data_IF_538618567514
#
_entry.id   IF_538618567514
#
_cell.length_a   1.000
_cell.length_b   1.000
_cell.length_c   1.000
_cell.angle_alpha   90.00
_cell.angle_beta   90.00
_cell.angle_gamma   90.00
#
_symmetry.space_group_name_H-M   'P 1'
#
loop_
_entity.id
_entity.type
_entity.pdbx_description
1 polymer ?
#
# COMPACT_ATOMS: atom_id res chain seq x y z
N UNK A 1 -43.39 31.57 -33.32
CA UNK A 1 -44.39 30.64 -32.51
C UNK A 1 -43.81 30.08 -31.51
N UNK A 2 -44.48 30.46 -29.52
CA UNK A 2 -44.45 30.31 -29.16
C UNK A 2 -44.87 28.70 -29.05
N UNK A 3 -44.95 27.78 -28.06
CA UNK A 3 -45.43 26.50 -27.94
C UNK A 3 -45.29 26.94 -26.68
N UNK A 4 -46.36 26.39 -25.41
CA UNK A 4 -46.84 26.82 -23.76
C UNK A 4 -46.53 25.37 -22.95
N UNK A 5 -46.21 25.46 -22.07
CA UNK A 5 -46.36 24.55 -20.83
C UNK A 5 -47.96 23.32 -20.86
N UNK A 6 -48.19 22.83 -19.75
CA UNK A 6 -48.66 23.31 -18.40
C UNK A 6 -47.78 22.33 -17.24
N UNK A 7 -48.02 23.47 -16.50
CA UNK A 7 -47.95 22.87 -14.94
C UNK A 7 -49.13 22.44 -14.56
N UNK A 8 -49.41 22.21 -13.23
CA UNK A 8 -50.24 21.88 -12.19
C UNK A 8 -50.03 19.53 -12.16
N UNK A 9 -50.60 19.64 -10.90
CA UNK A 9 -50.93 20.32 -9.72
C UNK A 9 -50.92 19.27 -8.43
N UNK A 10 -50.93 19.96 -7.36
CA UNK A 10 -50.11 19.47 -5.58
C UNK A 10 -51.59 18.53 -5.25
N UNK A 11 -51.40 17.69 -4.15
CA UNK A 11 -52.28 17.55 -3.09
C UNK A 11 -51.85 16.17 -2.38
N UNK A 12 -51.07 16.71 -1.32
CA UNK A 12 -51.88 16.62 0.06
C UNK A 12 -52.71 15.10 0.45
N UNK A 13 -52.52 14.50 1.38
CA UNK A 13 -52.06 14.82 2.92
C UNK A 13 -52.30 13.30 3.43
N UNK A 14 -51.46 12.79 4.52
CA UNK A 14 -52.33 12.90 6.02
C UNK A 14 -50.91 12.10 6.92
N UNK A 15 -51.19 13.30 8.03
CA UNK A 15 -50.38 12.59 9.31
C UNK A 15 -50.99 11.32 10.12
N UNK A 16 -49.85 10.58 10.61
CA UNK A 16 -50.43 10.00 11.60
C UNK A 16 -49.39 9.92 12.82
N UNK A 17 -50.02 10.50 13.95
CA UNK A 17 -48.62 10.59 15.12
C UNK A 17 -49.28 9.51 16.05
N UNK A 18 -48.21 9.37 16.62
CA UNK A 18 -48.14 7.97 17.43
C UNK A 18 -46.67 8.05 17.89
N UNK A 19 -46.77 8.62 19.01
CA UNK A 19 -45.50 8.89 20.63
C UNK A 19 -44.93 7.60 21.10
N UNK A 20 -43.56 7.15 21.79
CA UNK A 20 -43.23 6.60 23.23
C UNK A 20 -43.45 5.62 23.14
N UNK A 21 -41.84 5.02 23.20
CA UNK A 21 -41.38 4.48 24.02
C UNK A 21 -39.96 4.60 23.83
N UNK A 22 -39.72 4.81 25.13
CA UNK A 22 -38.21 4.54 25.56
C UNK A 22 -37.49 3.55 26.11
N UNK A 23 -36.97 2.45 24.90
CA UNK A 23 -36.09 1.08 25.89
C UNK A 23 -34.75 1.42 25.22
N UNK A 24 -33.98 1.84 26.23
CA UNK A 24 -32.18 1.44 26.33
C UNK A 24 -32.39 -0.10 26.76
N UNK A 25 -31.83 -0.68 25.97
CA UNK A 25 -30.62 -2.12 25.62
C UNK A 25 -30.28 -2.16 24.99
N UNK A 26 -28.87 -2.02 25.58
CA UNK A 26 -27.86 -2.70 25.71
C UNK A 26 -27.65 -4.14 25.04
N UNK A 27 -26.58 -3.96 23.84
CA UNK A 27 -25.81 -4.57 22.95
C UNK A 27 -24.30 -4.53 23.67
N UNK A 28 -24.11 -4.16 24.87
CA UNK A 28 -23.00 -4.16 25.63
C UNK A 28 -22.11 -5.13 25.94
N UNK A 29 -23.43 -5.94 26.16
CA UNK A 29 -23.61 -6.93 27.45
C UNK A 29 -23.04 -8.87 27.00
N UNK A 30 -22.21 -8.83 25.82
CA UNK A 30 -22.31 -10.12 25.61
C UNK A 30 -21.06 -10.75 25.68
N UNK A 31 -19.99 -10.14 26.71
CA UNK A 31 -18.74 -10.23 27.07
C UNK A 31 -18.59 -10.83 28.16
N UNK A 32 -19.59 -10.57 29.19
CA UNK A 32 -19.66 -10.46 30.70
C UNK A 32 -20.80 -11.74 31.77
N UNK A 33 -20.58 -12.90 30.92
CA UNK A 33 -20.98 -13.60 31.83
C UNK A 33 -20.50 -15.35 31.51
N UNK A 34 -19.38 -15.15 32.00
CA UNK A 34 -18.64 -16.65 32.59
C UNK A 34 -17.81 -16.71 33.46
N UNK A 35 -17.91 -15.98 34.71
CA UNK A 35 -17.68 -15.97 36.24
C UNK A 35 -18.46 -16.99 36.79
N UNK A 36 -18.62 -18.58 36.47
CA UNK A 36 -18.85 -19.43 37.21
C UNK A 36 -17.49 -20.28 38.14
N UNK A 37 -17.69 -19.43 39.70
CA UNK A 37 -16.73 -19.79 40.42
C UNK A 37 -16.42 -21.46 40.04
N UNK A 38 -15.17 -21.77 39.60
CA UNK A 38 -14.63 -23.35 39.84
C UNK A 38 -12.91 -22.80 40.16
N UNK A 39 -12.98 -23.45 41.21
CA UNK A 39 -11.72 -23.20 41.96
C UNK A 39 -10.42 -23.69 41.18
N UNK A 40 -10.26 -22.80 40.12
CA UNK A 40 -9.33 -22.67 39.26
C UNK A 40 -8.55 -21.61 39.72
N UNK A 41 -7.48 -21.62 39.93
CA UNK A 41 -6.54 -20.40 40.63
C UNK A 41 -6.29 -19.14 39.13
N UNK A 42 -5.95 -18.04 39.55
CA UNK A 42 -5.49 -17.15 38.41
C UNK A 42 -4.57 -17.61 37.58
N UNK A 43 -3.51 -18.54 38.10
CA UNK A 43 -2.42 -19.18 37.57
C UNK A 43 -3.25 -20.71 36.42
N UNK A 44 -4.33 -21.06 36.61
CA UNK A 44 -4.81 -22.12 35.39
C UNK A 44 -5.78 -21.21 34.77
N UNK A 45 -6.17 -19.91 34.62
CA UNK A 45 -6.64 -19.13 33.35
C UNK A 45 -5.73 -18.87 33.01
N UNK A 46 -4.64 -18.06 33.18
CA UNK A 46 -3.69 -17.97 32.34
C UNK A 46 -2.85 -18.75 32.19
N UNK A 47 -2.69 -20.14 32.21
CA UNK A 47 -1.78 -20.89 31.55
C UNK A 47 -3.14 -21.20 30.26
N UNK A 48 -4.33 -21.56 30.63
CA UNK A 48 -5.06 -22.08 29.51
C UNK A 48 -5.39 -20.21 28.51
N UNK A 49 -5.32 -19.58 29.19
CA UNK A 49 -5.36 -18.73 28.07
C UNK A 49 -4.24 -18.21 27.28
N UNK A 50 -2.94 -18.79 27.37
CA UNK A 50 -1.44 -18.74 27.04
C UNK A 50 -2.01 -19.99 26.00
N UNK A 51 -2.50 -21.21 26.09
CA UNK A 51 -2.61 -22.59 25.67
C UNK A 51 -3.23 -21.95 24.37
N UNK A 52 -4.74 -21.45 24.64
CA UNK A 52 -5.58 -21.35 23.40
C UNK A 52 -4.21 -20.43 22.71
N UNK A 53 -4.02 -19.12 22.93
CA UNK A 53 -3.38 -17.89 22.14
C UNK A 53 -2.23 -18.60 21.19
N UNK A 54 -1.65 -20.14 21.70
CA UNK A 54 -0.45 -20.54 20.46
C UNK A 54 -1.22 -21.50 20.00
N UNK A 55 -2.13 -22.00 20.19
CA UNK A 55 -3.24 -22.74 19.28
C UNK A 55 -3.99 -21.58 17.77
N UNK A 56 -4.14 -20.50 18.52
CA UNK A 56 -5.00 -19.42 17.55
C UNK A 56 -3.78 -18.74 16.77
N UNK A 57 -2.62 -18.85 17.46
CA UNK A 57 -1.45 -18.42 16.50
C UNK A 57 -1.14 -19.39 15.71
N UNK A 58 -1.17 -20.88 15.79
CA UNK A 58 -0.27 -21.66 15.43
C UNK A 58 -1.75 -22.12 13.84
N UNK A 59 -2.74 -22.07 14.34
CA UNK A 59 -4.31 -22.00 13.27
C UNK A 59 -3.78 -20.70 12.25
N UNK A 60 -3.50 -19.45 12.55
CA UNK A 60 -3.52 -18.37 11.92
C UNK A 60 -2.29 -18.44 10.87
N UNK A 61 -1.14 -19.18 11.45
CA UNK A 61 0.22 -19.47 10.45
C UNK A 61 0.04 -20.74 9.86
N UNK A 62 -0.77 -21.47 9.81
CA UNK A 62 -1.15 -22.49 8.77
C UNK A 62 -2.19 -22.11 7.69
N UNK A 63 -3.04 -21.60 7.77
CA UNK A 63 -4.29 -20.08 7.20
C UNK A 63 -3.22 -19.99 6.42
N UNK A 64 -2.28 -18.99 7.19
CA UNK A 64 -1.52 -18.02 6.06
C UNK A 64 -0.80 -18.61 5.23
N UNK A 65 -0.09 -20.06 5.88
CA UNK A 65 0.76 -21.01 4.54
C UNK A 65 -0.11 -21.56 3.63
N UNK A 66 -1.50 -21.80 4.23
CA UNK A 66 -1.96 -22.60 3.21
C UNK A 66 -2.48 -21.38 1.96
N UNK A 67 -2.67 -19.98 2.62
CA UNK A 67 -2.92 -18.93 1.40
C UNK A 67 -1.85 -18.64 0.69
N UNK A 68 -0.64 -19.06 1.43
CA UNK A 68 0.78 -18.53 0.61
C UNK A 68 0.20 -19.52 -0.74
N UNK A 69 0.49 -21.08 -0.06
CA UNK A 69 0.71 -22.05 -1.22
C UNK A 69 -0.35 -21.49 -2.41
N UNK A 70 -1.63 -21.28 -2.15
CA UNK A 70 -2.47 -20.85 -3.51
C UNK A 70 -2.07 -19.81 -4.08
N UNK A 71 -1.67 -18.62 -3.44
CA UNK A 71 -1.09 -17.49 -4.33
C UNK A 71 0.53 -17.53 -5.53
N UNK A 72 0.91 -18.85 -5.21
CA UNK A 72 1.80 -19.75 -5.93
C UNK A 72 1.31 -20.18 -7.38
N UNK A 73 0.12 -20.28 -7.51
CA UNK A 73 -0.61 -20.97 -8.94
C UNK A 73 -0.35 -19.51 -9.53
N UNK A 74 -0.01 -19.82 -11.22
CA UNK A 74 -0.04 -19.41 -11.70
C UNK A 74 -1.66 -18.64 -12.52
N UNK A 75 -3.00 -19.41 -12.43
CA UNK A 75 -4.21 -18.07 -12.44
C UNK A 75 -4.00 -16.98 -11.51
N UNK A 76 -3.67 -17.17 -10.11
CA UNK A 76 -3.84 -16.47 -9.34
C UNK A 76 -3.15 -15.26 -9.14
N UNK A 77 -1.71 -15.09 -9.18
CA UNK A 77 -0.65 -14.62 -9.67
C UNK A 77 -1.38 -13.57 -11.13
N UNK A 78 -1.85 -14.27 -11.83
CA UNK A 78 -1.47 -13.32 -13.09
C UNK A 78 -3.29 -12.17 -12.64
N UNK A 79 -4.15 -13.07 -12.33
CA UNK A 79 -5.53 -12.23 -11.65
C UNK A 79 -4.91 -10.82 -10.74
N UNK A 80 -3.87 -11.35 -9.26
CA UNK A 80 -3.48 -10.36 -8.48
C UNK A 80 -2.80 -9.45 -9.24
N UNK A 81 -1.62 -9.79 -10.26
CA UNK A 81 -0.91 -9.10 -11.22
C UNK A 81 -1.93 -7.67 -12.01
N UNK A 82 -2.71 -8.54 -12.99
CA UNK A 82 -3.90 -7.02 -13.32
C UNK A 82 -4.71 -6.17 -12.24
N UNK A 83 -5.11 -6.84 -10.77
CA UNK A 83 -5.68 -6.33 -10.27
C UNK A 83 -4.91 -5.17 -9.90
N UNK A 84 -3.42 -5.63 -9.40
CA UNK A 84 -2.06 -4.29 -8.81
C UNK A 84 -2.33 -3.24 -10.16
N UNK A 85 -2.47 -3.57 -11.13
CA UNK A 85 -2.12 -2.57 -12.35
C UNK A 85 -3.64 -1.92 -12.53
N UNK A 86 -4.61 -2.62 -12.45
CA UNK A 86 -5.85 -1.44 -12.27
C UNK A 86 -5.98 -0.58 -11.05
N UNK A 87 -5.41 -1.32 -10.15
CA UNK A 87 -5.61 -0.32 -8.63
C UNK A 87 -4.36 0.83 -8.93
N UNK A 88 -3.16 0.62 -9.50
CA UNK A 88 -2.10 1.41 -10.31
C UNK A 88 -2.97 2.93 -11.16
N UNK A 89 -3.77 2.24 -12.01
CA UNK A 89 -4.18 2.33 -13.07
C UNK A 89 -5.52 3.66 -12.36
N UNK A 90 -6.12 3.53 -11.33
CA UNK A 90 -7.22 4.20 -10.38
C UNK A 90 -6.65 5.37 -10.11
N UNK A 91 -5.36 5.61 -9.55
CA UNK A 91 -4.95 6.95 -8.79
C UNK A 91 -4.29 7.39 -10.47
N UNK A 92 -4.40 7.53 -11.72
CA UNK A 92 -4.14 8.52 -12.37
C UNK A 92 -4.75 9.95 -12.47
N UNK A 93 -4.17 10.92 -11.99
CA UNK A 93 -4.66 12.51 -11.59
C UNK A 93 -4.28 12.67 -10.20
N UNK A 94 -3.55 11.80 -9.25
CA UNK A 94 -3.61 12.42 -8.25
C UNK A 94 -2.01 12.99 -7.98
N UNK A 95 -2.05 14.09 -7.10
CA UNK A 95 -0.93 15.18 -7.65
C UNK A 95 0.05 14.72 -6.81
N UNK A 96 1.27 15.63 -7.48
CA UNK A 96 2.31 14.78 -6.18
C UNK A 96 2.62 15.63 -5.76
N UNK A 97 2.80 15.10 -4.41
CA UNK A 97 3.53 15.67 -3.12
C UNK A 97 3.27 17.21 -2.66
N UNK A 98 2.19 17.09 -1.28
CA UNK A 98 1.99 18.75 -1.28
C UNK A 98 2.68 19.70 -1.53
N UNK A 99 4.13 19.74 -1.03
CA UNK A 99 4.94 20.81 -1.44
C UNK A 99 4.82 21.38 -2.63
N UNK A 100 4.66 20.39 -3.67
CA UNK A 100 5.11 21.19 -5.04
C UNK A 100 3.51 21.80 -5.43
N UNK A 101 2.15 21.89 -4.34
CA UNK A 101 1.39 22.57 -4.88
C UNK A 101 0.86 23.57 -3.36
N UNK A 102 1.45 24.05 -2.37
CA UNK A 102 1.75 24.74 -1.44
C UNK A 102 2.08 26.29 -1.27
N UNK A 103 2.62 26.73 -2.46
CA UNK A 103 2.86 27.89 -2.75
C UNK A 103 1.96 28.52 -3.72
N UNK A 104 0.80 27.69 -4.14
CA UNK A 104 0.17 28.51 -5.36
C UNK A 104 -1.70 28.19 -4.75
N UNK A 105 -2.11 29.11 -4.00
CA UNK A 105 -3.47 28.88 -3.39
C UNK A 105 -4.16 28.60 -4.55
N UNK A 106 -4.29 29.24 -5.70
CA UNK A 106 -5.24 29.18 -7.10
C UNK A 106 -5.37 27.79 -7.34
N UNK A 107 -4.00 26.44 -7.36
CA UNK A 107 -3.28 25.41 -7.44
C UNK A 107 -5.18 24.56 -7.10
N UNK A 108 -5.19 23.69 -8.08
CA UNK A 108 -6.55 22.76 -7.98
C UNK A 108 -6.05 21.70 -7.06
N UNK A 109 -5.15 21.82 -6.50
CA UNK A 109 -4.76 20.54 -6.26
C UNK A 109 -3.92 21.08 -4.75
N UNK A 110 -4.18 22.46 -4.26
CA UNK A 110 -3.71 22.72 -3.09
C UNK A 110 -4.32 21.85 -1.66
N UNK A 111 -5.57 21.76 -1.69
CA UNK A 111 -5.86 20.87 -0.76
C UNK A 111 -6.38 19.30 -1.39
N UNK A 112 -5.71 18.92 -2.44
CA UNK A 112 -6.05 17.76 -2.61
C UNK A 112 -6.00 16.86 -1.36
N UNK A 113 -7.11 15.61 -1.38
CA UNK A 113 -7.50 14.92 -0.33
C UNK A 113 -6.36 13.98 -0.10
N UNK A 114 -5.54 13.42 -1.26
CA UNK A 114 -3.93 12.49 -1.28
C UNK A 114 -3.27 13.21 -2.62
N UNK A 115 -1.99 13.21 -1.71
CA UNK A 115 -0.75 12.96 -2.99
C UNK A 115 0.53 12.03 -2.84
N UNK A 116 0.42 11.46 -3.65
CA UNK A 116 1.31 10.45 -3.79
C UNK A 116 2.49 10.67 -5.28
N UNK A 117 4.02 10.41 -4.03
CA UNK A 117 4.84 10.58 -4.61
C UNK A 117 5.28 9.26 -5.27
N UNK A 118 6.36 8.97 -6.14
CA UNK A 118 6.56 7.85 -6.55
C UNK A 118 6.28 6.32 -5.87
N UNK A 119 7.30 6.25 -4.58
CA UNK A 119 7.32 5.41 -3.60
C UNK A 119 5.95 5.36 -3.12
N UNK A 120 4.79 6.49 -2.87
CA UNK A 120 3.91 6.06 -2.04
C UNK A 120 3.01 5.93 -3.38
N UNK A 121 2.55 5.93 -4.08
CA UNK A 121 2.15 5.12 -5.28
C UNK A 121 1.68 3.64 -5.53
N UNK A 122 3.27 3.27 -5.13
CA UNK A 122 3.34 1.97 -5.24
C UNK A 122 2.97 1.13 -3.99
N UNK A 123 3.36 2.19 -2.31
CA UNK A 123 2.94 1.29 -1.52
C UNK A 123 1.39 1.57 -1.19
N UNK A 124 0.39 2.73 -1.86
CA UNK A 124 -0.75 2.43 -1.79
C UNK A 124 -1.67 1.64 -2.20
N UNK A 125 -1.15 1.38 -3.77
CA UNK A 125 -1.60 0.33 -4.67
C UNK A 125 -1.54 -1.07 -3.84
N UNK A 126 -0.67 -1.75 -3.43
CA UNK A 126 -0.18 -2.74 -2.35
C UNK A 126 -1.36 -2.82 -1.23
N UNK A 127 -0.91 -1.63 -0.80
CA UNK A 127 -1.98 -1.37 0.68
C UNK A 127 -3.28 -1.67 0.60
N UNK A 128 -3.82 -1.27 -0.43
CA UNK A 128 -5.46 -1.08 -0.71
C UNK A 128 -5.19 -2.73 -1.19
N UNK A 129 -4.65 -3.90 -1.72
CA UNK A 129 -4.77 -5.28 -2.15
C UNK A 129 -4.26 -5.85 -1.01
N UNK A 130 -3.66 -5.76 0.27
CA UNK A 130 -2.81 -5.92 1.17
C UNK A 130 -3.38 -7.40 1.86
N UNK A 131 -4.79 -7.64 1.61
CA UNK A 131 -5.56 -8.85 1.94
C UNK A 131 -5.48 -9.62 1.18
N UNK A 132 -5.33 -9.30 -0.49
CA UNK A 132 -5.04 -10.17 -1.61
C UNK A 132 -3.01 -10.84 -1.31
N UNK A 133 -2.49 -9.30 -1.33
CA UNK A 133 -0.98 -9.98 -1.27
C UNK A 133 -0.58 -10.53 0.05
N UNK A 134 -1.68 -11.00 1.60
CA UNK A 134 -1.20 -11.16 2.19
C UNK A 134 0.11 -10.82 3.25
N UNK A 135 0.39 -9.71 2.88
CA UNK A 135 1.19 -8.70 3.89
C UNK A 135 1.19 -7.36 3.54
N UNK A 136 1.57 -6.56 4.39
CA UNK A 136 1.58 -4.81 4.17
C UNK A 136 2.92 -4.61 4.02
N UNK A 137 2.94 -3.37 2.94
CA UNK A 137 4.19 -2.51 2.62
C UNK A 137 4.89 -1.73 3.69
N UNK A 138 5.75 -1.97 4.13
CA UNK A 138 6.06 -0.94 5.04
C UNK A 138 6.31 0.29 4.99
N UNK A 139 6.82 1.22 5.25
CA UNK A 139 6.67 2.66 5.24
C UNK A 139 8.30 3.04 4.77
N UNK A 140 8.99 2.10 4.23
CA UNK A 140 10.46 2.19 3.63
C UNK A 140 9.65 2.99 2.33
N UNK A 141 10.82 4.16 1.48
CA UNK A 141 10.91 4.89 0.14
C UNK A 141 10.81 3.56 -0.52
N UNK A 142 11.38 4.14 -1.96
CA UNK A 142 11.58 3.41 -3.25
C UNK A 142 13.04 2.34 -2.83
N UNK A 143 14.04 2.85 -2.04
CA UNK A 143 15.06 1.83 -1.87
C UNK A 143 14.48 0.48 -1.26
N UNK A 144 13.45 0.67 -0.16
CA UNK A 144 12.93 -0.52 0.47
C UNK A 144 12.58 -1.34 -0.26
N UNK A 145 11.79 -0.37 -0.98
CA UNK A 145 10.63 -1.49 -2.27
C UNK A 145 11.62 -1.90 -3.22
N UNK A 146 12.79 -1.67 -3.70
CA UNK A 146 13.56 -2.36 -4.62
C UNK A 146 14.07 -3.60 -3.97
N UNK A 147 14.66 -3.54 -2.39
CA UNK A 147 15.23 -4.57 -1.42
C UNK A 147 14.28 -5.71 -1.41
N UNK A 148 13.08 -5.30 -1.13
CA UNK A 148 12.03 -6.21 -1.38
C UNK A 148 11.43 -7.31 -2.35
N UNK A 149 12.15 -7.12 -3.62
CA UNK A 149 12.16 -7.60 -4.74
C UNK A 149 13.27 -8.18 -4.92
N UNK A 150 13.69 -9.43 -4.96
CA UNK A 150 15.27 -10.14 -5.40
C UNK A 150 15.05 -10.29 -6.77
N UNK A 151 14.07 -10.51 -7.50
CA UNK A 151 14.03 -10.93 -9.27
C UNK A 151 14.33 -9.68 -9.74
N UNK A 152 15.59 -10.08 -9.76
CA UNK A 152 16.28 -9.03 -11.52
C UNK A 152 16.09 -9.32 -12.72
N UNK A 153 15.78 -8.70 -13.43
CA UNK A 153 15.37 -8.68 -14.87
C UNK A 153 16.59 -8.36 -15.73
N UNK A 154 17.05 -8.35 -16.75
CA UNK A 154 18.55 -8.09 -18.00
C UNK A 154 17.83 -6.98 -18.83
N UNK A 155 16.65 -6.81 -19.07
CA UNK A 155 16.26 -5.72 -20.01
C UNK A 155 14.77 -5.61 -19.98
N UNK A 156 14.07 -4.58 -20.14
CA UNK A 156 12.74 -4.21 -20.77
C UNK A 156 11.72 -5.51 -21.28
N UNK A 157 12.11 -5.90 -22.22
CA UNK A 157 11.85 -7.52 -23.12
C UNK A 157 11.22 -8.48 -21.76
N UNK A 158 11.78 -8.48 -21.01
CA UNK A 158 11.24 -9.34 -19.75
C UNK A 158 10.23 -8.83 -18.90
N UNK A 159 9.84 -8.04 -19.04
CA UNK A 159 8.92 -7.08 -17.67
C UNK A 159 7.64 -7.52 -18.58
N UNK A 160 6.90 -8.03 -17.49
CA UNK A 160 5.49 -8.17 -17.72
C UNK A 160 4.72 -7.05 -17.36
N UNK A 161 3.75 -6.81 -17.67
CA UNK A 161 2.87 -5.64 -17.22
C UNK A 161 2.63 -5.55 -15.35
N UNK A 162 3.01 -4.86 -14.59
CA UNK A 162 2.58 -5.11 -13.31
C UNK A 162 3.90 -4.72 -12.90
N UNK A 163 5.26 -5.27 -13.52
CA UNK A 163 6.24 -5.23 -12.61
C UNK A 163 7.33 -4.13 -12.94
N UNK A 164 7.98 -3.45 -11.93
CA UNK A 164 8.61 -2.10 -11.70
C UNK A 164 9.72 -1.46 -12.43
N UNK A 165 9.69 -1.11 -12.88
CA UNK A 165 11.49 0.19 -12.81
C UNK A 165 11.62 1.18 -11.99
N UNK A 166 12.96 0.48 -11.63
CA UNK A 166 13.52 1.30 -10.71
C UNK A 166 14.41 1.97 -11.08
N UNK A 167 14.99 3.31 -10.45
CA UNK A 167 15.84 4.57 -10.91
C UNK A 167 17.13 4.70 -10.26
N UNK A 168 18.72 4.07 -10.45
CA UNK A 168 19.55 4.40 -9.47
C UNK A 168 20.13 5.76 -10.26
N UNK A 169 20.41 6.70 -9.36
CA UNK A 169 20.79 7.77 -10.07
C UNK A 169 21.87 8.68 -8.97
N UNK A 170 23.06 9.36 -9.65
CA UNK A 170 23.54 10.24 -9.13
C UNK A 170 22.76 11.57 -8.84
N UNK A 171 22.65 12.42 -7.71
CA UNK A 171 22.35 13.32 -7.05
C UNK A 171 22.61 14.34 -7.59
N UNK A 172 22.68 15.31 -8.11
CA UNK A 172 23.01 16.63 -8.54
C UNK A 172 23.42 17.60 -7.50
N UNK A 173 24.49 18.25 -7.78
CA UNK A 173 25.38 19.11 -6.67
C UNK A 173 24.31 20.30 -6.56
N UNK A 174 24.29 20.53 -5.47
CA UNK A 174 23.22 21.75 -5.49
C UNK A 174 21.76 21.62 -5.54
N UNK A 175 21.17 20.16 -5.11
CA UNK A 175 19.50 20.12 -5.75
C UNK A 175 18.49 19.86 -4.15
N UNK A 176 19.43 20.15 -2.90
CA UNK A 176 19.14 19.71 -1.88
C UNK A 176 18.64 18.75 -1.15
N UNK A 177 18.77 17.70 -2.40
CA UNK A 177 18.70 16.37 -1.71
C UNK A 177 19.89 15.47 -1.39
N UNK A 178 19.24 14.59 -0.15
CA UNK A 178 20.45 13.28 0.07
C UNK A 178 20.21 11.93 -0.74
N UNK A 179 21.86 12.13 -1.39
CA UNK A 179 21.59 10.47 -1.83
C UNK A 179 20.73 9.31 -0.85
N UNK A 180 20.25 8.58 -1.31
CA UNK A 180 19.27 7.54 -1.02
C UNK A 180 20.17 6.11 -1.28
N UNK A 181 19.80 5.08 -0.56
CA UNK A 181 20.37 3.84 0.00
C UNK A 181 19.84 3.33 -1.76
N UNK A 182 21.20 2.39 -1.40
CA UNK A 182 21.27 1.42 -3.34
C UNK A 182 21.18 2.90 -4.22
N UNK A 183 21.55 4.19 -3.95
CA UNK A 183 21.45 5.24 -5.30
C UNK A 183 20.03 5.29 -5.77
N UNK A 184 19.08 4.99 -4.96
CA UNK A 184 16.88 4.71 -5.67
C UNK A 184 16.85 6.32 -5.18
N UNK A 185 16.37 6.46 -6.91
CA UNK A 185 15.57 8.14 -6.40
C UNK A 185 14.25 7.97 -6.86
N UNK A 186 13.70 7.04 -7.70
CA UNK A 186 12.63 7.17 -8.65
C UNK A 186 12.11 5.68 -9.04
N UNK A 187 10.90 4.91 -8.97
CA UNK A 187 9.98 4.05 -9.00
C UNK A 187 8.79 4.04 -9.89
N UNK A 188 8.71 3.30 -11.16
CA UNK A 188 7.26 3.12 -11.79
C UNK A 188 7.13 1.92 -12.02
N UNK A 189 5.75 1.62 -12.47
CA UNK A 189 4.87 0.48 -12.76
C UNK A 189 4.94 0.69 -14.08
N UNK A 190 5.80 -0.83 -14.79
CA UNK A 190 5.46 -0.81 -15.92
C UNK A 190 4.17 -1.71 -16.59
N UNK A 191 3.69 -1.14 -18.01
CA UNK A 191 2.60 -1.60 -18.40
C UNK A 191 2.78 -2.36 -19.97
N UNK A 192 3.96 -2.04 -20.09
CA UNK A 192 4.23 -2.20 -21.78
C UNK A 192 3.62 -1.32 -23.20
N UNK A 193 2.37 -1.23 -22.56
CA UNK A 193 1.41 -0.54 -23.44
C UNK A 193 1.45 -0.47 -25.19
N UNK A 194 1.10 0.21 -26.30
CA UNK A 194 1.09 0.53 -27.31
C UNK A 194 2.90 0.18 -27.80
N UNK A 195 3.90 0.91 -27.15
CA UNK A 195 4.97 1.22 -27.65
C UNK A 195 5.98 0.26 -26.92
N UNK A 196 5.05 -0.78 -26.45
CA UNK A 196 6.20 -1.98 -25.60
C UNK A 196 7.04 -1.11 -24.36
N UNK A 197 7.49 0.10 -23.77
CA UNK A 197 8.13 0.47 -23.26
C UNK A 197 6.89 1.54 -21.79
N UNK A 198 5.98 1.77 -22.22
CA UNK A 198 4.90 2.73 -21.07
C UNK A 198 4.85 2.14 -20.00
N UNK A 199 5.00 3.29 -18.67
CA UNK A 199 4.57 2.93 -17.47
C UNK A 199 3.89 3.98 -16.95
N UNK A 200 3.18 3.51 -15.87
CA UNK A 200 2.74 4.57 -14.95
C UNK A 200 3.39 5.02 -13.67
N UNK A 201 3.56 6.47 -13.95
CA UNK A 201 4.30 6.90 -12.77
C UNK A 201 4.24 8.33 -11.93
N UNK A 202 4.45 8.52 -10.80
CA UNK A 202 4.22 9.80 -10.14
C UNK A 202 5.13 10.70 -9.71
N UNK A 203 5.19 11.78 -10.87
CA UNK A 203 6.24 12.74 -11.36
C UNK A 203 5.93 13.95 -10.76
N UNK A 204 6.99 15.49 -10.45
CA UNK A 204 6.72 16.55 -10.25
C UNK A 204 6.85 17.40 -11.84
N UNK A 205 6.46 18.25 -12.24
CA UNK A 205 6.04 19.24 -13.32
C UNK A 205 7.13 19.83 -13.61
N UNK A 206 8.14 19.74 -13.01
CA UNK A 206 9.95 19.78 -13.69
C UNK A 206 10.28 18.73 -14.53
N UNK A 207 10.02 17.52 -14.13
CA UNK A 207 10.33 16.44 -15.05
C UNK A 207 9.23 16.79 -16.97
N UNK A 208 10.60 16.95 -17.64
CA UNK A 208 10.03 16.89 -19.05
C UNK A 208 8.77 15.92 -19.57
N UNK A 209 8.99 14.94 -18.98
CA UNK A 209 7.93 13.60 -19.60
C UNK A 209 6.96 13.72 -18.94
N UNK A 210 6.10 14.66 -18.50
CA UNK A 210 4.82 15.24 -17.40
C UNK A 210 4.60 16.19 -18.54
N UNK A 211 5.22 16.90 -19.46
CA UNK A 211 4.77 18.29 -19.82
C UNK A 211 3.85 19.40 -19.24
N UNK A 212 4.36 19.47 -18.26
CA UNK A 212 4.31 20.43 -17.39
C UNK A 212 2.94 19.84 -16.14
N UNK A 213 2.53 18.12 -16.02
CA UNK A 213 1.76 18.43 -15.14
C UNK A 213 2.14 17.59 -13.87
N UNK A 214 1.73 17.28 -12.47
CA UNK A 214 2.25 17.28 -11.26
C UNK A 214 1.57 16.11 -11.13
N UNK A 215 1.76 14.79 -10.90
CA UNK A 215 1.48 13.99 -10.59
C UNK A 215 1.39 12.26 -11.32
N UNK A 216 0.54 11.47 -11.21
CA UNK A 216 0.51 10.16 -11.28
C UNK A 216 0.10 10.33 -13.04
N UNK A 217 0.76 9.55 -13.40
CA UNK A 217 0.53 10.13 -15.16
C UNK A 217 0.82 8.68 -15.57
N UNK A 218 0.35 8.18 -16.88
CA UNK A 218 0.65 7.30 -17.98
C UNK A 218 1.56 7.99 -18.64
N UNK A 219 3.20 7.48 -19.07
CA UNK A 219 4.31 7.96 -20.17
C UNK A 219 4.31 6.70 -20.99
N UNK A 220 4.67 7.38 -21.96
CA UNK A 220 5.15 6.23 -23.35
C UNK A 220 6.42 5.11 -23.28
N UNK A 221 6.94 5.98 -22.38
CA UNK A 221 8.58 5.05 -22.13
C UNK A 221 9.00 5.46 -20.68
N UNK A 222 9.68 4.38 -20.21
CA UNK A 222 10.55 4.47 -18.80
C UNK A 222 11.55 5.58 -19.24
N UNK A 223 12.21 5.94 -20.50
CA UNK A 223 13.03 6.31 -20.35
C UNK A 223 13.38 7.98 -20.01
N UNK A 224 14.16 7.98 -18.90
CA UNK A 224 14.02 9.29 -18.13
C UNK A 224 16.20 9.88 -17.56
N UNK A 225 16.39 10.02 -18.56
CA UNK A 225 17.85 10.20 -18.35
C UNK A 225 18.64 10.96 -17.31
N UNK A 226 17.93 11.99 -17.43
CA UNK A 226 18.09 13.33 -16.30
C UNK A 226 16.95 13.96 -15.68
N UNK A 227 17.11 14.86 -14.77
CA UNK A 227 15.92 15.62 -14.00
C UNK A 227 16.82 16.83 -13.41
N UNK A 228 16.44 18.09 -13.11
CA UNK A 228 17.47 18.81 -12.65
C UNK A 228 17.86 18.58 -10.84
N UNK A 229 17.24 17.46 -10.67
CA UNK A 229 17.98 16.86 -9.17
C UNK A 229 19.01 16.22 -9.24
N UNK A 230 18.51 15.15 -10.60
CA UNK A 230 19.49 13.67 -10.33
C UNK A 230 19.68 13.32 -12.07
N UNK A 231 20.54 12.65 -12.08
CA UNK A 231 21.42 12.24 -13.47
C UNK A 231 21.21 10.71 -13.14
N UNK A 232 20.70 10.03 -14.18
CA UNK A 232 20.88 8.63 -14.18
C UNK A 232 22.27 7.81 -14.32
N UNK A 233 22.08 6.33 -13.87
CA UNK A 233 23.23 5.76 -13.58
C UNK A 233 22.70 4.57 -14.07
N UNK A 234 21.87 3.81 -14.09
CA UNK A 234 21.10 2.92 -14.38
C UNK A 234 19.42 2.56 -14.16
N UNK A 235 19.07 1.74 -14.70
CA UNK A 235 17.87 0.79 -14.54
C UNK A 235 17.92 0.08 -13.96
N UNK A 236 16.75 -0.72 -13.09
CA UNK A 236 16.73 -1.65 -12.44
C UNK A 236 15.44 -2.03 -12.95
N UNK A 237 15.18 -3.24 -13.55
CA UNK A 237 13.66 -4.11 -13.86
C UNK A 237 13.47 -5.19 -13.01
N UNK A 238 12.33 -5.02 -12.07
CA UNK A 238 12.41 -5.84 -10.90
C UNK A 238 10.90 -6.58 -11.40
N UNK A 239 10.65 -8.24 -11.32
CA UNK A 239 9.29 -8.48 -11.07
C UNK A 239 9.01 -8.36 -9.70
N UNK A 240 7.54 -8.41 -9.98
CA UNK A 240 6.73 -8.54 -8.97
C UNK A 240 6.39 -9.33 -8.14
N UNK A 241 6.45 -10.73 -8.78
CA UNK A 241 6.40 -11.76 -8.80
C UNK A 241 6.25 -12.45 -6.84
N UNK A 242 7.60 -12.19 -6.12
CA UNK A 242 7.86 -12.47 -5.04
C UNK A 242 6.76 -11.76 -4.30
N UNK A 243 6.29 -10.08 -4.15
CA UNK A 243 4.99 -9.82 -3.83
C UNK A 243 3.88 -10.64 -4.05
N UNK A 244 3.63 -10.90 -5.37
CA UNK A 244 2.41 -11.68 -5.69
C UNK A 244 2.51 -13.02 -4.91
N UNK A 245 3.20 -13.46 -4.45
CA UNK A 245 3.45 -14.72 -3.55
C UNK A 245 2.97 -14.67 -2.16
N UNK A 246 3.15 -13.44 -1.69
CA UNK A 246 2.69 -12.77 -0.74
C UNK A 246 4.02 -12.81 0.39
N UNK A 247 5.17 -12.74 -0.52
CA UNK A 247 6.30 -12.49 0.35
C UNK A 247 6.70 -11.02 0.20
N UNK A 248 7.23 -10.33 1.52
CA UNK A 248 7.63 -9.13 1.28
C UNK A 248 8.62 -8.86 2.71
N UNK A 249 10.14 -9.55 1.83
CA UNK A 249 11.12 -8.97 2.85
C UNK A 249 12.68 -8.74 2.19
N UNK A 250 13.08 -8.05 3.03
CA UNK A 250 14.31 -7.52 2.89
C UNK A 250 15.08 -8.65 2.62
N UNK A 251 16.27 -8.24 1.20
CA UNK A 251 17.52 -9.50 0.98
C UNK A 251 18.54 -8.85 1.21
N UNK A 252 18.50 -7.17 1.20
CA UNK A 252 20.00 -6.56 1.84
C UNK A 252 20.62 -7.21 3.12
N UNK A 253 21.72 -7.51 3.32
CA UNK A 253 22.57 -7.48 3.90
C UNK A 253 22.89 -6.77 4.94
N UNK A 254 23.00 -5.42 4.09
CA UNK A 254 23.88 -4.09 4.60
C UNK A 254 22.97 -3.55 5.50
N UNK A 255 21.88 -3.33 4.90
CA UNK A 255 20.77 -2.10 5.55
C UNK A 255 19.92 -2.91 6.60
N UNK A 256 19.81 -2.14 7.57
CA UNK A 256 18.52 -2.23 8.59
C UNK A 256 17.92 -1.71 8.07
N UNK A 257 16.33 -2.72 7.56
CA UNK A 257 15.18 -2.12 7.20
C UNK A 257 13.86 -1.94 8.13
N UNK A 258 14.69 -2.65 9.75
CA UNK A 258 13.37 -2.42 10.91
C UNK A 258 12.38 -1.88 11.03
N UNK A 259 12.99 -0.46 10.66
CA UNK A 259 11.87 0.96 10.91
C UNK A 259 11.03 1.53 9.99
N UNK A 260 11.74 0.82 8.36
CA UNK A 260 11.13 0.28 7.36
C UNK A 260 9.79 -0.02 7.29
N UNK A 261 10.07 -1.33 7.41
CA UNK A 261 9.22 -2.50 8.16
C UNK A 261 8.27 -2.77 8.63
N UNK A 262 8.37 -1.40 9.47
CA UNK A 262 6.90 -1.29 10.57
C UNK A 262 5.76 -0.94 9.67
N UNK A 263 4.77 -1.21 9.75
CA UNK A 263 3.63 -0.84 9.65
C UNK A 263 2.93 0.63 10.51
N UNK A 264 2.08 0.74 9.88
CA UNK A 264 1.41 2.17 10.24
C UNK A 264 1.20 2.19 12.14
N UNK A 265 1.58 3.06 12.88
CA UNK A 265 1.32 2.66 14.36
C UNK A 265 -0.18 2.23 14.96
N UNK A 266 -0.22 1.17 14.89
CA UNK A 266 -1.48 0.08 15.65
C UNK A 266 -1.32 -0.90 15.87
N UNK A 267 -0.09 -1.85 15.02
CA UNK A 267 0.01 -3.41 15.21
C UNK A 267 0.94 -4.15 16.28
N UNK A 268 1.51 -2.94 16.90
CA UNK A 268 2.88 -3.52 18.02
C UNK A 268 2.75 -2.71 18.85
N UNK A 269 2.82 -3.80 20.25
CA UNK A 269 2.89 -3.03 21.63
C UNK A 269 2.07 -3.64 22.37
N UNK A 270 0.90 -3.66 21.84
CA UNK A 270 -0.07 -4.67 23.51
C UNK A 270 0.54 -5.98 23.25
N UNK A 271 0.67 -6.94 24.79
CA UNK A 271 0.72 -7.58 25.44
C UNK A 271 -0.55 -8.53 24.62
N UNK A 272 -1.67 -7.74 24.36
CA UNK A 272 -3.54 -8.06 23.68
C UNK A 272 -3.27 -7.89 22.18
N UNK A 273 -1.72 -7.30 21.50
CA UNK A 273 -2.06 -7.20 19.87
C UNK A 273 -1.88 -8.76 19.82
N UNK A 274 -2.84 -8.74 18.38
CA UNK A 274 -3.01 -10.01 17.60
C UNK A 274 -2.24 -9.62 16.57
N UNK A 275 -0.13 -9.52 16.76
CA UNK A 275 0.15 -9.70 15.85
C UNK A 275 1.73 -8.93 16.02
N UNK A 276 2.58 -9.40 15.45
CA UNK A 276 3.65 -9.09 15.53
C UNK A 276 4.92 -9.44 16.62
N UNK A 277 6.52 -9.90 16.56
CA UNK A 277 7.60 -9.75 16.89
C UNK A 277 7.77 -11.30 17.94
N UNK A 278 8.59 -11.83 16.99
CA UNK A 278 9.94 -13.09 17.59
C UNK A 278 10.77 -12.11 18.01
N UNK A 279 11.15 -12.12 19.07
CA UNK A 279 12.53 -11.45 19.28
C UNK A 279 13.09 -13.06 20.50
N UNK A 280 13.89 -13.77 19.69
CA UNK A 280 14.29 -14.48 20.41
C UNK A 280 15.41 -14.12 21.43
N UNK A 281 15.26 -13.60 22.67
CA UNK A 281 16.43 -13.85 23.79
C UNK A 281 17.38 -14.74 24.09
N UNK A 282 17.84 -15.27 23.04
CA UNK A 282 19.15 -15.86 23.92
C UNK A 282 19.43 -15.24 25.15
N UNK A 283 18.79 -15.58 26.23
CA UNK A 283 19.71 -15.78 27.43
C UNK A 283 20.16 -17.24 27.58
N UNK A 284 21.72 -17.23 27.50
CA UNK A 284 22.47 -17.02 28.69
C UNK A 284 23.01 -18.03 28.91
N UNK A 285 23.99 -19.04 28.62
CA UNK A 285 25.17 -19.44 29.73
C UNK A 285 26.75 -19.54 29.34
#
# INVERSE_FOLDING_TARGET
TLSTMPEDENSTAAAAEGGVDLVKDTTAEAAAEAVTDNGAGLQDAFKTYQKKRMEARREARARAAASAEIRKAPEVMSMLRAKFLRTVESYIGVPYGRKYHADDPASAHHDAPLYLDCCALVRRSVRDLQAEFGFVLGRGNQAYQFDTLPVRLESVAQLTPGDLVFYAADICEGSGLKQQLHDMVHVEVFTGGASGEATIGSLPHTCWRTRGTCGVQRFDTYKCQHTAKWTLKQYWFCSIDTWLQGVCQSHCGEHDWREAAMCDKGCTGSVFALGGGVGDGEEGE
#
